data_IF_307014464273
#
_entry.id   IF_307014464273
#
_cell.length_a   1.000
_cell.length_b   1.000
_cell.length_c   1.000
_cell.angle_alpha   90.00
_cell.angle_beta   90.00
_cell.angle_gamma   90.00
#
_symmetry.space_group_name_H-M   'P 1'
#
loop_
_entity.id
_entity.type
_entity.pdbx_description
1 polymer ?
#
# COMPACT_ATOMS: atom_id res chain seq x y z
N UNK A 1 10.02 16.51 16.97
CA UNK A 1 8.97 15.26 17.05
C UNK A 1 8.13 15.89 16.06
N UNK A 2 7.23 14.66 15.68
CA UNK A 2 6.20 15.45 14.54
C UNK A 2 5.30 16.41 14.97
N UNK A 3 4.97 17.36 14.67
CA UNK A 3 3.93 17.77 14.62
C UNK A 3 2.63 17.78 14.03
N UNK A 4 2.76 18.01 12.79
CA UNK A 4 1.35 17.42 12.22
C UNK A 4 1.73 16.76 11.29
N UNK A 5 0.94 15.75 10.27
CA UNK A 5 0.77 14.91 9.02
C UNK A 5 -0.38 15.84 8.30
N UNK A 6 0.17 16.66 7.33
CA UNK A 6 -0.65 16.78 5.97
C UNK A 6 -0.45 16.66 4.86
N UNK A 7 -1.36 17.19 4.03
CA UNK A 7 -1.28 16.04 2.53
C UNK A 7 -2.35 17.22 1.10
N UNK A 8 -1.75 17.27 0.27
CA UNK A 8 -1.50 17.88 -0.88
C UNK A 8 -1.97 17.12 -2.20
N UNK A 9 -2.84 17.77 -3.05
CA UNK A 9 -2.75 16.92 -4.36
C UNK A 9 -2.47 17.81 -5.64
N UNK A 10 -1.46 17.07 -6.60
CA UNK A 10 -0.47 17.89 -7.63
C UNK A 10 -1.43 16.80 -8.75
N UNK A 11 -0.69 16.77 -10.30
CA UNK A 11 -1.02 16.40 -11.33
C UNK A 11 -0.59 14.90 -10.99
N UNK A 12 0.41 14.85 -9.96
CA UNK A 12 0.93 13.20 -10.38
C UNK A 12 0.30 12.30 -9.34
N UNK A 13 -0.21 13.13 -8.16
CA UNK A 13 -1.10 11.89 -7.06
C UNK A 13 -1.00 12.84 -6.15
N UNK A 14 -0.95 12.13 -4.55
CA UNK A 14 -1.62 12.84 -3.45
C UNK A 14 0.33 12.92 -2.51
N UNK A 15 0.30 13.76 -2.11
CA UNK A 15 1.81 14.07 -1.58
C UNK A 15 1.22 14.07 0.55
N UNK A 16 1.67 13.15 0.71
CA UNK A 16 2.02 13.55 2.36
C UNK A 16 3.37 13.85 2.96
N UNK A 17 3.10 15.08 3.67
CA UNK A 17 4.23 15.62 4.69
C UNK A 17 3.84 15.32 5.90
N UNK A 18 5.02 15.37 6.65
CA UNK A 18 5.53 15.41 7.49
C UNK A 18 6.35 16.81 8.04
N UNK A 19 5.07 17.61 8.88
CA UNK A 19 5.77 18.94 9.72
C UNK A 19 6.51 18.31 11.25
N UNK A 20 7.48 18.66 11.11
CA UNK A 20 8.25 18.47 12.32
C UNK A 20 9.62 19.44 13.14
N UNK A 21 9.55 20.31 13.99
CA UNK A 21 10.74 20.71 14.57
C UNK A 21 11.89 19.94 15.71
N UNK A 22 12.33 20.58 15.75
CA UNK A 22 13.74 19.76 16.77
C UNK A 22 13.64 20.53 18.14
N UNK A 23 14.34 19.59 19.00
CA UNK A 23 14.43 20.04 20.24
C UNK A 23 15.40 20.78 20.43
N UNK A 24 16.23 21.05 21.83
CA UNK A 24 17.93 21.32 21.82
C UNK A 24 18.47 20.03 22.16
N UNK A 25 18.03 18.87 21.90
CA UNK A 25 18.74 17.72 21.96
C UNK A 25 18.17 16.91 20.78
N UNK A 26 17.45 17.03 20.19
CA UNK A 26 18.08 16.81 18.42
C UNK A 26 18.84 17.32 17.62
N UNK A 27 19.77 16.03 17.11
CA UNK A 27 20.91 16.44 16.16
C UNK A 27 21.27 17.24 14.92
N UNK A 28 19.94 17.30 14.30
CA UNK A 28 19.48 18.20 13.47
C UNK A 28 19.66 16.59 12.01
N UNK A 29 19.69 15.89 12.20
CA UNK A 29 19.55 15.19 11.47
C UNK A 29 18.08 13.55 11.48
N UNK A 30 17.26 13.77 10.65
CA UNK A 30 16.26 13.10 10.41
C UNK A 30 15.99 11.84 9.88
N UNK A 31 15.14 10.92 10.39
CA UNK A 31 15.10 9.71 9.31
C UNK A 31 13.46 9.40 9.69
N UNK A 32 12.94 8.94 8.48
CA UNK A 32 11.36 8.71 8.15
C UNK A 32 11.51 7.32 7.91
N UNK A 33 10.17 6.45 8.59
CA UNK A 33 10.16 5.58 7.59
C UNK A 33 8.99 5.48 7.75
N UNK A 34 7.61 4.27 7.03
CA UNK A 34 6.41 4.39 7.50
C UNK A 34 6.49 3.03 7.52
N UNK A 35 4.55 2.90 7.40
CA UNK A 35 3.85 1.74 7.23
C UNK A 35 2.67 2.41 6.54
N UNK A 36 2.24 1.98 5.06
CA UNK A 36 0.85 1.89 4.41
C UNK A 36 0.05 1.16 4.91
N UNK A 37 -1.06 1.44 5.34
CA UNK A 37 -2.61 0.23 5.27
C UNK A 37 -3.60 1.20 3.70
N UNK A 38 -4.05 0.35 3.33
CA UNK A 38 -5.01 1.09 2.17
C UNK A 38 -6.36 -0.30 1.92
N UNK A 39 -7.34 0.28 2.37
CA UNK A 39 -8.52 -0.48 1.93
C UNK A 39 -8.81 -0.40 0.82
N UNK A 40 -9.69 -1.26 0.06
CA UNK A 40 -9.99 -1.24 -1.32
C UNK A 40 -11.03 -2.76 -1.44
N UNK A 41 -11.99 -2.35 -2.65
CA UNK A 41 -12.96 -3.15 -2.54
C UNK A 41 -12.72 -4.03 -4.15
N UNK A 42 -13.90 -5.39 -4.15
CA UNK A 42 -14.16 -6.35 -5.27
C UNK A 42 -14.61 -5.24 -5.92
N UNK A 43 -14.48 -5.58 -7.65
CA UNK A 43 -15.08 -4.82 -8.40
C UNK A 43 -16.83 -5.20 -8.37
N UNK A 44 -16.90 -6.93 -8.07
CA UNK A 44 -18.54 -7.14 -7.95
C UNK A 44 -18.61 -7.92 -6.39
N UNK A 45 -19.65 -7.68 -5.92
CA UNK A 45 -20.49 -8.49 -5.07
C UNK A 45 -20.91 -9.45 -5.73
N UNK A 46 -20.89 -10.73 -5.74
CA UNK A 46 -21.59 -12.21 -6.68
C UNK A 46 -22.56 -12.40 -5.41
N UNK A 47 -23.74 -12.69 -5.89
CA UNK A 47 -24.33 -13.55 -5.09
C UNK A 47 -25.22 -14.73 -5.79
N UNK A 48 -24.59 -14.92 -6.85
CA UNK A 48 -24.12 -16.96 -7.61
C UNK A 48 -22.92 -17.34 -7.20
N UNK A 49 -23.39 -18.55 -7.34
CA UNK A 49 -22.71 -19.82 -7.09
C UNK A 49 -22.38 -20.82 -8.13
N UNK A 50 -21.12 -21.21 -8.79
CA UNK A 50 -21.37 -23.20 -9.25
C UNK A 50 -21.56 -23.92 -8.37
N UNK A 51 -22.68 -24.96 -8.78
CA UNK A 51 -23.23 -25.92 -7.68
C UNK A 51 -22.22 -27.35 -8.11
N UNK A 52 -22.46 -28.00 -7.28
CA UNK A 52 -21.63 -29.31 -7.98
C UNK A 52 -22.15 -30.06 -9.46
N UNK A 53 -22.87 -29.52 -10.08
CA UNK A 53 -22.84 -30.15 -11.47
C UNK A 53 -23.34 -29.01 -12.42
N UNK A 54 -21.95 -28.28 -12.64
CA UNK A 54 -22.01 -26.64 -12.85
C UNK A 54 -22.89 -26.27 -13.25
N UNK A 55 -23.84 -25.47 -12.47
CA UNK A 55 -25.10 -24.46 -12.78
C UNK A 55 -25.20 -23.36 -12.04
N UNK A 56 -25.11 -22.30 -12.32
CA UNK A 56 -25.08 -21.17 -11.60
C UNK A 56 -26.21 -21.00 -10.91
N UNK A 57 -26.23 -21.09 -9.34
CA UNK A 57 -27.31 -20.86 -8.20
C UNK A 57 -26.93 -19.90 -7.66
N UNK A 58 -27.86 -18.87 -6.83
CA UNK A 58 -27.79 -18.26 -5.73
C UNK A 58 -27.29 -18.96 -4.80
N UNK A 59 -26.59 -18.20 -3.96
CA UNK A 59 -25.59 -18.38 -2.98
C UNK A 59 -26.47 -18.90 -1.88
N UNK A 60 -27.15 -17.77 -1.68
CA UNK A 60 -28.28 -17.31 -0.41
C UNK A 60 -30.06 -17.80 -0.94
N UNK A 61 -30.76 -18.29 -0.06
CA UNK A 61 -32.35 -18.36 -0.55
C UNK A 61 -32.91 -16.74 -0.85
N UNK A 62 -32.54 -16.22 0.06
CA UNK A 62 -33.12 -14.69 -0.05
C UNK A 62 -32.05 -13.92 -1.17
N UNK A 63 -31.42 -14.53 -1.74
CA UNK A 63 -30.44 -13.79 -3.23
C UNK A 63 -29.60 -12.59 -2.58
N UNK A 64 -29.19 -12.10 -1.47
CA UNK A 64 -28.20 -11.53 -0.78
C UNK A 64 -26.77 -11.90 -1.41
N UNK A 65 -26.23 -10.59 -1.48
CA UNK A 65 -24.90 -11.24 -2.06
C UNK A 65 -24.14 -11.19 -1.00
N UNK A 66 -22.87 -11.82 -1.49
CA UNK A 66 -22.15 -12.89 -0.64
C UNK A 66 -20.81 -11.61 -0.50
N UNK A 67 -20.37 -10.84 0.30
CA UNK A 67 -20.00 -9.83 1.23
C UNK A 67 -18.08 -10.41 1.69
N UNK A 68 -18.41 -11.41 1.62
CA UNK A 68 -17.21 -11.94 2.86
C UNK A 68 -15.93 -11.76 1.85
N UNK A 69 -15.47 -11.93 0.88
CA UNK A 69 -14.18 -11.24 -0.38
C UNK A 69 -14.64 -10.16 -0.92
N UNK A 70 -15.50 -9.20 -0.06
CA UNK A 70 -15.46 -7.92 -0.85
C UNK A 70 -15.01 -6.76 -0.45
N UNK A 71 -14.95 -6.91 0.69
CA UNK A 71 -13.60 -5.72 1.78
C UNK A 71 -12.74 -6.37 1.69
N UNK A 72 -11.60 -5.73 1.34
CA UNK A 72 -10.07 -6.21 1.73
C UNK A 72 -9.37 -4.87 2.19
N UNK A 73 -8.13 -5.37 3.04
CA UNK A 73 -7.17 -4.51 3.24
C UNK A 73 -5.45 -5.13 2.84
N UNK A 74 -5.09 -4.02 2.70
CA UNK A 74 -3.41 -4.92 2.26
C UNK A 74 -2.46 -3.60 3.03
N UNK A 75 -1.13 -4.02 3.54
CA UNK A 75 -0.27 -2.78 3.77
C UNK A 75 1.07 -3.40 3.45
N UNK A 76 1.74 -2.07 3.27
CA UNK A 76 3.58 -2.18 2.83
C UNK A 76 4.21 -1.23 4.10
N UNK A 77 5.16 -1.86 3.80
CA UNK A 77 6.53 -1.01 4.49
C UNK A 77 7.08 0.17 3.83
N UNK A 78 7.79 1.22 3.92
CA UNK A 78 8.65 2.23 3.24
C UNK A 78 9.49 1.49 2.92
N UNK A 79 9.93 1.02 1.09
CA UNK A 79 11.13 0.96 0.57
C UNK A 79 11.75 1.76 0.73
N UNK A 80 11.91 3.23 0.45
CA UNK A 80 13.17 3.82 0.44
C UNK A 80 13.42 4.56 1.96
N UNK A 81 14.80 5.06 1.33
CA UNK A 81 15.23 6.33 2.72
C UNK A 81 15.01 7.22 2.94
N UNK A 82 14.18 7.26 3.70
CA UNK A 82 13.73 8.66 3.44
C UNK A 82 14.39 9.52 4.72
N UNK A 83 15.48 10.65 4.34
CA UNK A 83 16.25 11.48 5.37
C UNK A 83 16.81 12.77 5.14
N UNK A 84 16.76 13.77 6.33
CA UNK A 84 16.98 15.25 5.75
C UNK A 84 17.56 15.29 7.03
N UNK A 85 18.33 16.88 6.61
CA UNK A 85 19.51 17.10 7.65
C UNK A 85 18.89 18.41 7.90
N UNK A 86 18.65 19.14 8.75
CA UNK A 86 18.47 20.32 9.44
C UNK A 86 19.51 21.57 10.18
N UNK A 87 20.68 20.41 10.10
CA UNK A 87 21.76 20.77 10.83
C UNK A 87 22.41 22.57 10.31
N UNK A 88 21.89 22.91 8.98
CA UNK A 88 22.86 24.11 8.58
C UNK A 88 21.72 25.39 8.26
N UNK A 89 20.38 25.06 8.79
CA UNK A 89 19.16 26.21 9.11
C UNK A 89 19.36 26.36 10.10
N UNK A 90 18.97 27.78 10.32
CA UNK A 90 18.88 28.14 11.57
C UNK A 90 17.49 28.37 12.61
N UNK A 91 16.54 27.57 12.35
CA UNK A 91 15.57 27.26 12.63
C UNK A 91 15.64 25.89 12.61
N UNK A 92 15.44 24.56 12.93
CA UNK A 92 15.33 23.08 13.39
C UNK A 92 14.07 23.09 13.06
N UNK A 93 13.29 23.38 11.30
CA UNK A 93 12.42 22.32 10.95
C UNK A 93 12.02 21.82 10.03
N UNK A 94 11.16 21.24 9.71
CA UNK A 94 11.29 20.39 8.31
C UNK A 94 9.43 20.45 8.36
N UNK A 95 10.04 20.41 6.41
CA UNK A 95 8.54 19.86 5.99
C UNK A 95 8.80 18.94 5.02
N UNK A 96 8.91 17.58 4.61
CA UNK A 96 8.94 16.55 4.32
C UNK A 96 8.10 15.74 3.53
N UNK A 97 8.08 15.59 2.25
CA UNK A 97 7.40 14.81 1.73
C UNK A 97 7.55 13.05 1.87
N UNK A 98 7.04 12.58 3.21
CA UNK A 98 7.54 11.47 3.04
C UNK A 98 6.59 10.08 2.14
N UNK A 99 5.49 10.47 1.82
CA UNK A 99 5.22 9.73 1.11
C UNK A 99 4.41 10.38 -0.40
N UNK A 100 4.44 9.83 -1.46
CA UNK A 100 4.05 10.43 -2.54
C UNK A 100 3.05 8.80 -3.00
N UNK A 101 1.34 8.93 -2.97
CA UNK A 101 0.45 8.08 -3.45
C UNK A 101 0.40 8.27 -5.24
N UNK A 102 0.87 7.67 -6.22
CA UNK A 102 0.45 8.06 -7.79
C UNK A 102 -1.36 8.11 -7.83
N UNK A 103 -0.80 9.01 -8.99
CA UNK A 103 -2.97 9.33 -9.21
C UNK A 103 -3.35 7.85 -10.25
N UNK A 104 -4.70 7.90 -9.43
CA UNK A 104 -5.23 6.82 -9.31
C UNK A 104 -4.83 5.06 -9.28
N UNK A 105 -3.79 5.13 -7.78
CA UNK A 105 -3.48 4.03 -7.18
C UNK A 105 -4.75 3.48 -6.43
N UNK A 106 -4.59 2.24 -6.67
CA UNK A 106 -5.65 1.88 -5.43
C UNK A 106 -5.76 1.88 -4.18
N UNK A 107 -4.43 2.43 -3.57
CA UNK A 107 -4.33 2.66 -2.38
C UNK A 107 -4.91 3.22 -1.85
N UNK A 108 -5.74 4.32 -2.66
CA UNK A 108 -6.98 6.02 -2.88
C UNK A 108 -8.11 5.27 -2.72
N UNK A 109 -8.50 3.85 -3.17
CA UNK A 109 -9.71 3.39 -3.77
C UNK A 109 -11.06 4.20 -3.05
N UNK A 110 -10.38 3.40 -1.53
CA UNK A 110 -11.65 3.65 -1.01
C UNK A 110 -11.52 4.92 0.38
N UNK A 111 -9.95 3.84 1.20
CA UNK A 111 -9.46 4.49 2.59
C UNK A 111 -8.53 4.47 2.60
N UNK A 112 -7.31 5.39 2.33
CA UNK A 112 -5.73 5.07 2.86
C UNK A 112 -5.16 5.72 4.26
N UNK A 113 -4.39 4.95 4.84
CA UNK A 113 -3.82 5.09 6.02
C UNK A 113 -2.06 4.97 5.88
N UNK A 114 -1.45 6.27 6.52
CA UNK A 114 -0.12 5.84 6.47
C UNK A 114 0.46 6.10 7.82
N UNK A 115 0.68 4.89 9.25
CA UNK A 115 1.85 5.66 9.92
C UNK A 115 3.31 5.97 9.48
N UNK A 116 3.39 7.26 10.09
CA UNK A 116 5.12 8.00 9.59
C UNK A 116 5.54 7.56 10.96
N UNK A 117 6.53 7.53 11.29
CA UNK A 117 8.14 7.35 12.41
C UNK A 117 8.84 7.76 11.39
N UNK A 118 9.18 9.10 12.90
CA UNK A 118 10.46 10.01 12.44
C UNK A 118 10.84 9.32 13.84
N UNK A 119 12.36 9.42 13.21
CA UNK A 119 13.84 9.29 14.53
C UNK A 119 14.45 10.41 14.01
N UNK A 120 15.22 11.17 15.29
CA UNK A 120 16.45 11.70 15.45
C UNK A 120 17.65 10.91 15.41
N UNK A 121 18.35 11.14 14.25
CA UNK A 121 19.48 9.79 14.60
C UNK A 121 21.25 11.02 14.13
N UNK A 122 22.47 10.50 15.03
CA UNK A 122 23.36 10.85 14.93
C UNK A 122 23.70 10.85 13.52
N UNK A 123 25.16 12.23 13.21
CA UNK A 123 25.59 12.39 12.13
C UNK A 123 26.16 11.35 11.20
N UNK A 124 26.33 10.08 11.99
CA UNK A 124 27.52 9.27 11.61
C UNK A 124 26.24 8.07 10.76
N UNK A 125 25.20 7.90 11.81
CA UNK A 125 23.99 7.26 11.24
C UNK A 125 23.38 7.87 9.34
N UNK A 126 23.29 9.13 9.57
CA UNK A 126 22.41 10.22 8.43
C UNK A 126 23.88 9.64 7.37
N UNK A 127 25.16 9.34 7.66
CA UNK A 127 26.29 9.64 6.52
C UNK A 127 26.02 8.18 5.98
N UNK A 128 25.76 7.23 6.86
CA UNK A 128 25.86 6.04 6.82
C UNK A 128 24.34 5.52 5.75
N UNK A 129 23.18 6.34 6.03
CA UNK A 129 22.02 6.08 5.31
C UNK A 129 22.04 6.85 4.18
N UNK A 130 23.00 8.04 4.14
CA UNK A 130 23.02 8.78 2.94
C UNK A 130 24.02 8.07 1.76
N UNK A 131 24.93 7.03 2.42
CA UNK A 131 26.11 6.43 1.73
C UNK A 131 24.78 4.95 0.82
N UNK A 132 24.49 4.68 1.93
CA UNK A 132 23.46 3.26 1.76
C UNK A 132 22.35 4.23 -0.10
N UNK A 133 21.76 4.65 0.45
CA UNK A 133 20.31 5.59 -0.49
C UNK A 133 21.19 5.48 -2.04
N UNK A 134 22.66 6.31 -1.59
CA UNK A 134 23.43 6.52 -3.22
C UNK A 134 23.35 5.42 -3.95
N UNK A 135 23.90 3.96 -2.87
CA UNK A 135 24.85 3.07 -3.87
C UNK A 135 23.28 2.43 -4.07
N UNK A 136 22.24 2.33 -3.61
CA UNK A 136 20.92 1.44 -3.75
C UNK A 136 19.95 2.10 -4.64
N UNK A 137 19.54 3.44 -4.65
CA UNK A 137 18.58 4.14 -5.25
C UNK A 137 18.78 4.62 -6.61
N UNK A 138 20.23 4.57 -6.82
CA UNK A 138 20.68 5.20 -8.32
C UNK A 138 19.89 4.01 -9.34
N UNK A 139 19.48 5.05 -10.37
CA UNK A 139 18.58 4.08 -11.28
C UNK A 139 19.69 3.15 -11.84
N UNK A 140 21.16 3.87 -12.22
CA UNK A 140 22.17 3.00 -12.94
C UNK A 140 22.37 3.54 -14.51
N UNK A 141 23.49 4.48 -14.51
CA UNK A 141 24.14 5.12 -15.20
C UNK A 141 25.41 5.03 -15.61
N UNK A 142 25.89 4.50 -17.15
CA UNK A 142 28.01 4.77 -17.26
C UNK A 142 28.21 5.16 -17.05
N UNK A 143 27.80 6.59 -16.41
CA UNK A 143 27.99 7.76 -15.66
C UNK A 143 27.79 8.12 -14.13
N UNK A 144 27.22 7.10 -13.50
CA UNK A 144 26.89 7.05 -12.05
C UNK A 144 28.22 6.86 -11.56
N UNK A 145 28.38 7.04 -10.20
CA UNK A 145 29.48 7.31 -9.88
C UNK A 145 29.48 5.44 -9.21
N UNK A 146 30.91 4.97 -8.57
CA UNK A 146 30.62 3.79 -8.25
C UNK A 146 30.28 3.09 -6.86
N UNK A 147 29.79 2.58 -6.58
CA UNK A 147 29.07 2.26 -4.99
C UNK A 147 30.27 2.75 -4.35
N UNK A 148 30.27 3.56 -3.08
CA UNK A 148 31.43 3.48 -2.13
C UNK A 148 31.40 2.71 -0.96
N UNK A 149 32.58 1.96 -0.64
CA UNK A 149 32.38 1.10 0.60
C UNK A 149 31.39 1.55 1.69
N UNK A 150 30.28 0.81 2.62
CA UNK A 150 29.64 1.04 3.23
C UNK A 150 30.17 0.53 4.42
N UNK A 151 30.81 0.86 5.31
CA UNK A 151 31.51 0.70 6.52
C UNK A 151 30.33 1.14 7.57
N UNK A 152 29.91 0.68 8.32
CA UNK A 152 29.12 1.14 9.47
C UNK A 152 30.15 1.01 10.68
N UNK A 153 29.56 0.59 11.81
CA UNK A 153 29.59 0.62 13.31
C UNK A 153 29.95 -0.76 13.94
N UNK A 154 29.72 -2.04 12.83
CA UNK A 154 29.81 -3.20 13.42
C UNK A 154 31.10 -3.96 12.50
N UNK A 155 31.75 -4.98 13.86
CA UNK A 155 33.03 -5.56 13.33
C UNK A 155 32.75 -7.10 13.83
N UNK A 156 33.04 -7.90 12.89
CA UNK A 156 33.79 -9.76 13.11
C UNK A 156 33.91 -9.70 14.59
N UNK A 157 33.96 -10.32 15.33
CA UNK A 157 34.70 -10.42 16.53
C UNK A 157 36.25 -12.17 16.08
N UNK A 158 35.38 -12.33 14.82
CA UNK A 158 36.51 -13.55 15.01
C UNK A 158 37.51 -13.49 13.83
N UNK A 159 37.18 -12.31 12.83
CA UNK A 159 37.92 -12.07 11.59
C UNK A 159 37.96 -10.56 11.40
N UNK A 160 39.02 -9.46 12.39
CA UNK A 160 39.01 -7.80 11.92
C UNK A 160 38.75 -7.31 10.24
N UNK A 161 39.72 -8.65 9.77
CA UNK A 161 40.03 -8.51 8.18
C UNK A 161 38.38 -8.47 6.96
N UNK A 162 37.24 -9.29 7.85
CA UNK A 162 35.83 -9.21 7.31
C UNK A 162 35.22 -8.58 7.37
N UNK A 163 34.71 -7.75 6.15
CA UNK A 163 34.44 -6.52 5.98
C UNK A 163 32.49 -6.96 6.23
N UNK A 164 32.08 -6.00 7.89
CA UNK A 164 30.93 -6.39 7.57
C UNK A 164 30.15 -4.71 7.46
N UNK A 165 28.82 -5.13 6.51
CA UNK A 165 27.50 -4.09 6.33
C UNK A 165 26.51 -4.06 7.47
N UNK A 166 26.44 -2.83 7.99
CA UNK A 166 25.36 -2.58 8.86
C UNK A 166 25.89 -1.09 9.64
N UNK A 167 24.50 -1.05 10.29
CA UNK A 167 25.33 0.97 10.93
C UNK A 167 23.78 0.02 12.43
N UNK A 168 24.35 -0.18 13.71
CA UNK A 168 23.28 0.35 14.78
C UNK A 168 22.86 1.35 15.75
N UNK A 169 21.93 1.79 16.10
CA UNK A 169 21.81 2.61 16.65
C UNK A 169 20.59 3.06 17.40
N UNK A 170 20.56 3.44 18.82
CA UNK A 170 19.24 3.78 19.48
C UNK A 170 19.17 5.35 19.39
N UNK A 171 17.88 5.74 18.93
CA UNK A 171 17.60 6.71 18.69
C UNK A 171 16.49 7.02 19.07
N UNK A 172 15.77 8.13 19.64
CA UNK A 172 14.70 8.40 20.09
C UNK A 172 13.42 7.85 18.88
N UNK A 173 11.96 8.11 18.78
CA UNK A 173 11.15 7.75 17.71
C UNK A 173 9.72 8.22 18.23
N UNK A 174 9.52 9.05 17.44
CA UNK A 174 8.07 9.62 17.21
C UNK A 174 7.63 8.89 16.43
N UNK A 175 5.90 8.88 16.70
CA UNK A 175 4.80 8.53 15.20
C UNK A 175 3.54 8.95 15.34
N UNK A 176 3.24 9.22 14.26
CA UNK A 176 1.64 9.87 13.94
C UNK A 176 1.20 9.46 12.88
N UNK A 177 -0.03 9.15 12.79
CA UNK A 177 -1.00 8.36 11.63
C UNK A 177 -2.22 8.86 11.44
N UNK A 178 -2.16 8.87 9.55
CA UNK A 178 -2.99 9.94 8.82
C UNK A 178 -3.79 9.27 8.23
N UNK A 179 -5.19 9.83 8.01
CA UNK A 179 -5.99 8.81 7.03
C UNK A 179 -6.67 9.48 6.26
N UNK A 180 -6.99 9.62 4.71
CA UNK A 180 -7.07 9.90 3.83
C UNK A 180 -8.81 9.19 2.88
N UNK A 181 -9.31 9.60 2.95
CA UNK A 181 -10.75 8.90 2.51
C UNK A 181 -10.89 9.49 0.74
N UNK A 182 -11.08 8.50 0.11
CA UNK A 182 -11.42 8.56 -1.65
C UNK A 182 -12.41 9.89 -1.88
N UNK A 183 -12.91 10.41 -0.77
CA UNK A 183 -14.40 11.14 -0.97
C UNK A 183 -13.61 12.47 -0.89
N UNK A 184 -12.52 12.82 0.23
CA UNK A 184 -11.39 13.69 0.25
C UNK A 184 -11.01 14.25 -0.74
N UNK A 185 -10.34 13.21 -1.64
CA UNK A 185 -9.31 13.36 -3.14
C UNK A 185 -10.36 13.60 -4.52
N UNK A 186 -11.02 14.40 -4.17
CA UNK A 186 -12.05 14.13 -5.75
C UNK A 186 -11.61 13.83 -7.23
N UNK A 187 -12.02 13.06 -7.83
CA UNK A 187 -11.58 12.49 -9.53
C UNK A 187 -10.61 12.07 -9.05
N UNK A 188 -10.27 11.14 -8.28
CA UNK A 188 -9.11 9.83 -7.88
C UNK A 188 -8.78 9.09 -9.43
N UNK A 189 -10.32 8.57 -9.30
CA UNK A 189 -10.17 7.71 -10.92
C UNK A 189 -9.39 6.24 -10.72
N UNK A 190 -9.32 5.94 -9.73
CA UNK A 190 -8.89 4.03 -9.36
C UNK A 190 -10.08 3.49 -10.72
N UNK A 191 -9.49 2.69 -11.34
CA UNK A 191 -10.45 1.85 -12.07
C UNK A 191 -9.50 -0.04 -11.50
N UNK A 192 -10.74 -0.64 -11.24
CA UNK A 192 -10.34 -2.21 -11.49
C UNK A 192 -10.40 -2.56 -13.63
N UNK A 193 -9.35 -2.93 -13.91
CA UNK A 193 -10.03 -3.72 -15.51
C UNK A 193 -10.72 -4.64 -15.16
N UNK A 194 -12.07 -5.21 -15.52
CA UNK A 194 -12.60 -6.24 -15.20
C UNK A 194 -13.52 -6.29 -16.10
N UNK A 195 -13.73 -7.73 -16.80
CA UNK A 195 -14.68 -8.15 -18.16
C UNK A 195 -16.07 -8.78 -17.62
N UNK A 196 -16.89 -8.44 -17.53
CA UNK A 196 -18.62 -9.26 -17.69
C UNK A 196 -18.71 -10.15 -18.71
N UNK A 197 -18.68 -11.49 -18.85
CA UNK A 197 -18.91 -12.07 -19.66
C UNK A 197 -20.34 -12.71 -19.34
N UNK A 198 -21.38 -12.46 -20.32
CA UNK A 198 -23.00 -13.01 -19.92
C UNK A 198 -22.85 -14.24 -20.71
N UNK A 199 -22.66 -15.64 -19.88
CA UNK A 199 -22.82 -16.96 -20.20
C UNK A 199 -23.94 -18.09 -19.87
N UNK A 200 -24.43 -18.71 -21.07
CA UNK A 200 -25.37 -19.83 -20.91
C UNK A 200 -25.40 -20.70 -19.60
N UNK A 201 -26.74 -20.19 -18.25
CA UNK A 201 -26.44 -21.23 -17.58
C UNK A 201 -26.76 -23.00 -17.53
N UNK A 202 -25.48 -23.54 -18.29
CA UNK A 202 -25.51 -24.95 -19.00
C UNK A 202 -24.42 -25.47 -18.60
N UNK A 203 -23.71 -26.78 -17.84
CA UNK A 203 -22.69 -27.05 -17.50
C UNK A 203 -21.47 -26.99 -18.51
N UNK A 204 -21.98 -27.42 -20.08
CA UNK A 204 -21.23 -26.99 -20.93
C UNK A 204 -20.42 -25.63 -21.29
N UNK A 205 -21.13 -24.89 -21.07
CA UNK A 205 -20.85 -23.24 -21.47
C UNK A 205 -20.28 -22.70 -19.92
N UNK A 206 -20.41 -23.03 -18.45
CA UNK A 206 -19.96 -22.61 -18.16
C UNK A 206 -18.53 -23.18 -17.18
N UNK A 207 -17.93 -24.85 -18.23
CA UNK A 207 -17.03 -24.77 -18.02
C UNK A 207 -16.02 -23.90 -18.95
N UNK A 208 -14.34 -23.11 -17.36
CA UNK A 208 -14.22 -22.42 -18.10
C UNK A 208 -14.25 -21.12 -17.97
N UNK A 209 -15.50 -20.99 -17.74
CA UNK A 209 -16.27 -19.49 -18.01
C UNK A 209 -15.72 -18.54 -16.93
N UNK A 210 -14.88 -18.72 -15.42
CA UNK A 210 -14.36 -18.21 -14.78
C UNK A 210 -15.17 -18.61 -13.35
N UNK A 211 -15.15 -16.93 -12.70
CA UNK A 211 -16.08 -17.07 -11.76
C UNK A 211 -17.58 -16.04 -11.76
N UNK A 212 -18.39 -16.86 -11.28
CA UNK A 212 -19.94 -16.60 -11.68
C UNK A 212 -20.39 -14.91 -10.65
N UNK A 213 -20.79 -13.85 -11.25
CA UNK A 213 -20.72 -12.95 -10.71
C UNK A 213 -22.32 -12.56 -10.03
N UNK A 214 -23.37 -12.18 -10.97
CA UNK A 214 -24.79 -12.07 -10.79
C UNK A 214 -25.45 -12.47 -11.75
N UNK A 215 -26.95 -12.86 -11.53
CA UNK A 215 -27.78 -13.27 -12.98
C UNK A 215 -27.60 -12.15 -14.08
N UNK A 216 -27.25 -12.70 -15.09
CA UNK A 216 -27.88 -11.58 -15.81
C UNK A 216 -29.15 -11.59 -16.84
N UNK A 217 -29.78 -12.90 -17.32
CA UNK A 217 -31.01 -13.14 -17.67
C UNK A 217 -31.69 -13.99 -16.22
N UNK A 218 -32.72 -13.57 -15.92
CA UNK A 218 -33.35 -14.72 -14.77
C UNK A 218 -35.00 -15.26 -15.46
N UNK A 219 -35.66 -16.14 -16.00
CA UNK A 219 -36.69 -17.05 -16.51
C UNK A 219 -37.49 -17.50 -15.41
N UNK A 220 -39.18 -17.02 -15.40
CA UNK A 220 -39.76 -17.57 -14.43
C UNK A 220 -39.80 -18.97 -14.47
N UNK A 221 -40.32 -19.49 -13.38
CA UNK A 221 -40.41 -18.91 -11.76
C UNK A 221 -39.05 -18.89 -11.16
N UNK A 222 -38.03 -17.90 -11.21
CA UNK A 222 -36.81 -17.18 -10.60
C UNK A 222 -35.83 -18.75 -11.29
N UNK A 223 -36.10 -18.74 -12.06
CA UNK A 223 -34.54 -19.59 -12.97
C UNK A 223 -33.33 -18.78 -13.88
N UNK A 224 -32.41 -18.78 -13.43
CA UNK A 224 -31.37 -18.27 -13.76
C UNK A 224 -30.65 -19.22 -14.65
N UNK A 225 -31.01 -18.32 -16.35
CA UNK A 225 -30.77 -18.50 -17.59
C UNK A 225 -29.41 -18.14 -18.37
N UNK A 226 -29.11 -17.51 -17.58
CA UNK A 226 -27.75 -16.62 -18.35
C UNK A 226 -26.98 -15.76 -16.57
N UNK A 227 -26.19 -16.29 -16.90
CA UNK A 227 -24.87 -15.68 -15.76
C UNK A 227 -24.03 -14.57 -16.09
N UNK A 228 -23.25 -14.02 -15.46
CA UNK A 228 -21.87 -13.02 -15.61
C UNK A 228 -21.14 -13.36 -14.88
N UNK A 229 -19.75 -14.10 -15.56
CA UNK A 229 -18.74 -14.39 -15.36
C UNK A 229 -17.37 -13.75 -15.33
N UNK A 230 -16.58 -13.36 -14.27
CA UNK A 230 -15.18 -12.53 -14.40
C UNK A 230 -14.42 -13.62 -14.10
N UNK A 231 -13.42 -12.93 -13.95
CA UNK A 231 -11.51 -13.37 -13.04
C UNK A 231 -12.20 -13.34 -12.05
N UNK A 232 -11.13 -13.97 -11.01
CA UNK A 232 -11.90 -14.65 -9.35
C UNK A 232 -11.25 -12.66 -8.89
N UNK A 233 -10.29 -12.30 -9.36
CA UNK A 233 -9.59 -11.09 -8.86
C UNK A 233 -10.86 -10.11 -9.17
N UNK A 234 -11.31 -10.26 -9.34
CA UNK A 234 -12.93 -9.06 -9.89
C UNK A 234 -13.80 -9.13 -8.71
N UNK A 235 -13.95 -10.61 -8.31
CA UNK A 235 -14.96 -11.07 -7.35
C UNK A 235 -14.11 -11.24 -5.73
N UNK A 236 -12.78 -11.64 -5.82
CA UNK A 236 -12.45 -11.81 -4.56
C UNK A 236 -11.01 -10.69 -4.57
N UNK A 237 -11.17 -10.00 -3.69
CA UNK A 237 -10.44 -8.92 -3.19
C UNK A 237 -9.20 -9.48 -2.83
N UNK A 238 -8.61 -10.59 -1.80
CA UNK A 238 -7.74 -11.72 -1.43
C UNK A 238 -6.82 -12.21 -2.58
N UNK A 239 -7.58 -12.63 -4.00
CA UNK A 239 -6.85 -12.87 -5.09
C UNK A 239 -5.71 -11.62 -4.68
N UNK A 240 -5.85 -10.71 -4.90
CA UNK A 240 -4.96 -9.59 -5.02
C UNK A 240 -4.33 -8.94 -4.16
N UNK A 241 -4.19 -9.73 -3.32
CA UNK A 241 -3.30 -9.70 -2.04
C UNK A 241 -3.90 -9.20 -0.84
N UNK A 242 -5.01 -9.35 -0.49
CA UNK A 242 -5.90 -8.72 0.15
C UNK A 242 -5.86 -9.51 1.45
N UNK A 243 -6.27 -8.71 3.14
CA UNK A 243 -7.13 -9.68 3.62
C UNK A 243 -8.38 -9.11 3.99
N UNK A 244 -9.19 -10.21 4.24
CA UNK A 244 -10.41 -10.01 4.66
C UNK A 244 -10.38 -9.09 6.20
N UNK A 245 -9.42 -9.50 7.13
CA UNK A 245 -9.42 -8.76 8.54
C UNK A 245 -9.30 -7.71 8.57
N UNK A 246 -10.46 -6.83 9.24
CA UNK A 246 -9.90 -4.89 9.14
C UNK A 246 -9.26 -5.06 9.85
N UNK A 247 -8.03 -3.85 9.91
CA UNK A 247 -7.01 -4.04 11.09
C UNK A 247 -7.78 -3.28 12.12
N UNK A 248 -6.85 -3.22 13.48
CA UNK A 248 -7.45 -2.70 14.78
C UNK A 248 -7.58 -1.42 14.62
N UNK A 249 -6.37 -0.54 14.10
CA UNK A 249 -6.50 0.83 14.11
C UNK A 249 -7.24 1.55 13.30
N UNK A 250 -8.43 1.01 12.22
CA UNK A 250 -8.61 1.26 11.02
C UNK A 250 -10.30 2.31 11.33
N UNK A 251 -10.65 3.12 11.11
CA UNK A 251 -11.92 3.62 11.65
C UNK A 251 -13.17 3.07 11.06
#
# INVERSE_FOLDING_TARGET
PIDSLVWDRDDAGVNIYANAHGTAETSGYYRWDYRETWEYHSAFLPNVKLDSVPRAVFIYPNQMSDASKFFCWSSANSSTIEILSTAKIAIDTAHYPVIRVPTKDRKLSVTYSALIRQSAVSKECFEYLSRMKKNTEQTGSLFDAQPSELRGNMVCTNDPAEPVIGFVEIAEMYSKRIFIRNSEVPGWGYLQGCILNSIVNHPDSLRGGGVPTVPDIISPPNIISRVFMTSLDCVDCTARGGSTTKPDFWP
#
